data_IF_545748625827
#
_entry.id   IF_545748625827
#
_cell.length_a   1.000
_cell.length_b   1.000
_cell.length_c   1.000
_cell.angle_alpha   90.00
_cell.angle_beta   90.00
_cell.angle_gamma   90.00
#
_symmetry.space_group_name_H-M   'P 1'
#
loop_
_entity.id
_entity.type
_entity.pdbx_description
1 polymer ?
#
# COMPACT_ATOMS: atom_id res chain seq x y z
N UNK A 1 14.06 2.79 11.18
CA UNK A 1 13.14 3.91 11.31
C UNK A 1 11.87 4.15 11.31
N UNK A 2 11.23 3.27 10.89
CA UNK A 2 9.51 2.89 11.69
C UNK A 2 9.55 3.10 13.07
N UNK A 3 10.50 3.11 13.81
CA UNK A 3 11.18 3.28 14.95
C UNK A 3 10.93 4.40 15.68
N UNK A 4 11.57 5.62 14.59
CA UNK A 4 11.22 7.05 14.67
C UNK A 4 10.31 7.70 14.77
N UNK A 5 9.35 7.12 13.73
CA UNK A 5 8.42 7.74 13.59
C UNK A 5 7.40 7.42 14.77
N UNK A 6 7.42 5.78 15.00
CA UNK A 6 6.93 5.24 16.45
C UNK A 6 7.38 6.39 17.72
N UNK A 7 8.33 6.36 17.94
CA UNK A 7 8.96 6.62 18.79
C UNK A 7 8.30 8.32 19.11
N UNK A 8 8.60 9.14 18.12
CA UNK A 8 8.07 10.08 18.12
C UNK A 8 7.09 10.43 18.48
N UNK A 9 5.68 9.74 17.62
CA UNK A 9 4.54 9.47 18.15
C UNK A 9 4.30 9.32 19.71
N UNK A 10 4.69 7.89 19.85
CA UNK A 10 4.54 8.02 21.12
C UNK A 10 5.10 9.23 22.40
N UNK A 11 6.18 9.84 21.88
CA UNK A 11 6.39 10.56 22.91
C UNK A 11 5.65 12.00 22.45
N UNK A 12 5.11 11.96 21.80
CA UNK A 12 3.93 13.37 21.59
C UNK A 12 2.74 12.61 22.22
N UNK A 13 1.97 11.46 22.10
CA UNK A 13 0.99 10.94 23.06
C UNK A 13 1.19 10.94 24.11
N UNK A 14 2.41 10.34 24.60
CA UNK A 14 2.90 10.44 25.71
C UNK A 14 2.55 11.71 26.84
N UNK A 15 3.32 12.86 26.07
CA UNK A 15 2.84 14.08 27.02
C UNK A 15 1.51 14.59 26.74
N UNK A 16 0.31 14.11 26.30
CA UNK A 16 -0.97 15.18 26.27
C UNK A 16 -1.65 13.35 27.45
N UNK A 17 -1.21 12.10 27.34
CA UNK A 17 -1.58 11.36 28.78
C UNK A 17 -1.36 11.74 29.65
N UNK A 18 0.24 12.36 30.08
CA UNK A 18 1.22 12.92 31.71
C UNK A 18 0.49 14.15 31.74
N UNK A 19 -0.04 15.04 30.95
CA UNK A 19 -0.18 16.47 31.42
C UNK A 19 -1.16 16.60 32.47
N UNK A 20 -1.27 17.53 33.58
CA UNK A 20 -2.23 17.90 34.27
C UNK A 20 -3.89 18.43 33.72
N UNK A 21 -3.96 19.21 32.26
CA UNK A 21 -4.64 19.57 32.06
C UNK A 21 -4.30 19.70 30.24
N UNK A 22 -5.59 19.87 29.66
CA UNK A 22 -5.49 20.01 28.01
C UNK A 22 -5.84 21.56 27.71
N UNK A 23 -4.63 22.45 27.40
CA UNK A 23 -4.55 23.60 27.49
C UNK A 23 -4.46 23.75 25.18
N UNK A 24 -4.76 24.76 24.25
CA UNK A 24 -4.34 25.05 23.44
C UNK A 24 -2.87 25.15 23.06
N UNK A 25 -1.88 25.33 24.31
CA UNK A 25 -0.21 25.55 23.73
C UNK A 25 0.11 24.01 23.69
N UNK A 26 -0.42 23.11 24.34
CA UNK A 26 -0.22 21.70 24.19
C UNK A 26 -0.61 20.71 22.66
N UNK A 27 -1.63 21.09 22.42
CA UNK A 27 -2.14 20.92 20.95
C UNK A 27 -1.33 21.66 20.27
N UNK A 28 -1.17 22.60 20.45
CA UNK A 28 -0.30 23.23 19.30
C UNK A 28 1.30 22.47 19.69
N UNK A 29 2.44 22.67 20.94
CA UNK A 29 3.03 21.30 20.89
C UNK A 29 2.65 19.91 20.15
N UNK A 30 2.06 19.23 20.65
CA UNK A 30 1.53 17.87 20.26
C UNK A 30 1.43 18.12 18.25
N UNK A 31 0.97 19.17 18.07
CA UNK A 31 1.07 19.10 16.43
C UNK A 31 2.17 18.95 16.10
N UNK A 32 3.11 20.17 16.27
CA UNK A 32 4.23 20.86 16.22
C UNK A 32 5.27 18.77 16.22
N UNK A 33 5.22 18.15 17.62
CA UNK A 33 5.74 16.89 17.19
C UNK A 33 5.50 15.94 16.48
N UNK A 34 4.09 15.43 16.39
CA UNK A 34 3.64 14.58 15.00
C UNK A 34 4.05 15.69 13.73
N UNK A 35 4.20 16.54 13.36
CA UNK A 35 4.78 17.14 11.92
C UNK A 35 6.43 17.01 12.01
N UNK A 36 6.91 17.12 13.01
CA UNK A 36 8.34 16.61 13.00
C UNK A 36 8.57 14.88 12.69
N UNK A 37 7.80 14.46 13.32
CA UNK A 37 7.87 12.50 13.15
C UNK A 37 7.85 12.46 11.85
N UNK A 38 6.64 12.96 11.79
CA UNK A 38 6.07 12.73 9.72
C UNK A 38 6.97 13.34 8.74
N UNK A 39 7.56 14.20 8.86
CA UNK A 39 8.71 15.35 7.65
C UNK A 39 9.99 14.18 8.18
N UNK A 40 10.48 13.65 9.54
CA UNK A 40 11.53 12.94 9.56
C UNK A 40 11.48 11.30 8.78
N UNK A 41 10.10 10.89 8.86
CA UNK A 41 9.63 9.56 8.32
C UNK A 41 9.54 9.81 6.71
N UNK A 42 10.08 10.75 6.22
CA UNK A 42 9.74 10.99 4.61
C UNK A 42 8.59 11.62 4.04
N UNK A 43 7.97 11.63 4.91
CA UNK A 43 5.84 11.90 4.50
C UNK A 43 5.98 13.25 3.50
N UNK A 44 5.32 13.26 3.14
CA UNK A 44 5.23 14.66 1.73
C UNK A 44 4.59 15.47 2.83
N UNK A 45 5.39 16.60 2.19
CA UNK A 45 5.09 18.07 3.29
C UNK A 45 4.14 18.87 3.25
N UNK A 46 3.30 18.60 2.13
CA UNK A 46 1.71 19.21 1.94
C UNK A 46 0.81 18.16 2.67
N UNK A 47 0.79 16.81 2.53
CA UNK A 47 0.11 16.17 3.45
C UNK A 47 0.22 16.26 4.84
N UNK A 48 1.87 16.43 5.47
CA UNK A 48 1.66 16.63 7.07
C UNK A 48 1.35 17.68 7.27
N UNK A 49 1.69 18.99 6.50
CA UNK A 49 0.65 20.00 6.80
C UNK A 49 -0.96 20.19 7.00
N UNK A 50 -1.31 19.51 5.95
CA UNK A 50 -2.78 19.01 6.33
C UNK A 50 -3.34 17.88 7.72
N UNK A 51 -2.44 17.55 7.60
CA UNK A 51 -2.94 16.34 8.71
C UNK A 51 -2.72 17.08 10.35
N UNK A 52 -1.77 17.90 10.50
CA UNK A 52 -1.30 18.81 11.15
C UNK A 52 -2.33 19.64 11.80
N UNK A 53 -3.14 20.53 10.57
CA UNK A 53 -3.53 21.77 10.94
C UNK A 53 -5.09 20.89 11.08
N UNK A 54 -5.21 19.90 10.23
CA UNK A 54 -6.85 18.96 10.80
C UNK A 54 -6.52 18.29 11.88
N UNK A 55 -5.63 18.24 12.76
CA UNK A 55 -5.51 17.65 14.04
C UNK A 55 -5.38 18.63 14.90
N UNK A 56 -4.82 19.83 15.09
CA UNK A 56 -5.06 20.51 15.92
C UNK A 56 -6.43 21.76 15.92
N UNK A 57 -7.34 21.19 14.72
CA UNK A 57 -8.83 21.77 14.31
C UNK A 57 -9.59 21.35 15.12
N UNK A 58 -9.45 19.67 15.18
CA UNK A 58 -10.44 18.98 15.52
C UNK A 58 -10.07 18.65 16.95
N UNK A 59 -8.81 18.99 17.57
CA UNK A 59 -8.74 18.98 18.78
C UNK A 59 -9.00 20.40 19.46
N UNK A 60 -8.97 21.03 18.85
CA UNK A 60 -9.45 22.77 19.47
C UNK A 60 -11.09 22.47 19.90
N UNK A 61 -11.83 22.38 18.83
CA UNK A 61 -13.23 22.24 18.26
C UNK A 61 -14.03 21.10 18.83
N UNK A 62 -13.83 20.01 18.37
CA UNK A 62 -14.65 19.02 19.13
C UNK A 62 -14.54 18.25 20.71
N UNK A 63 -15.60 18.36 20.66
CA UNK A 63 -16.41 17.54 22.09
C UNK A 63 -16.09 16.62 22.17
N UNK A 64 -15.54 15.59 23.57
CA UNK A 64 -15.60 14.51 23.83
C UNK A 64 -16.52 13.96 23.93
N UNK A 65 -16.83 12.35 23.42
CA UNK A 65 -18.14 12.18 23.39
C UNK A 65 -18.37 11.40 24.96
N UNK A 66 -19.68 11.24 24.99
CA UNK A 66 -19.97 10.94 26.64
C UNK A 66 -18.71 9.70 27.21
N UNK A 67 -18.98 9.81 28.11
CA UNK A 67 -18.00 8.73 28.68
C UNK A 67 -16.24 8.78 28.26
N UNK A 68 -15.51 9.29 27.09
CA UNK A 68 -14.87 9.64 26.84
C UNK A 68 -13.62 10.66 27.28
N UNK A 69 -12.25 10.77 28.07
CA UNK A 69 -11.27 11.99 28.42
C UNK A 69 -11.14 12.56 27.61
N UNK A 70 -10.95 14.03 27.27
CA UNK A 70 -10.44 14.83 26.88
C UNK A 70 -9.20 14.38 26.00
N UNK A 71 -8.32 13.88 27.51
CA UNK A 71 -6.99 12.98 26.44
C UNK A 71 -7.04 12.12 25.48
N UNK A 72 -8.08 10.95 25.36
CA UNK A 72 -8.57 9.96 25.03
C UNK A 72 -9.04 9.99 23.84
N UNK A 73 -9.76 11.61 23.86
CA UNK A 73 -10.27 12.01 22.79
C UNK A 73 -9.30 12.73 21.85
N UNK A 74 -8.23 13.02 22.00
CA UNK A 74 -6.82 13.81 21.67
C UNK A 74 -6.48 12.75 20.66
N UNK A 75 -5.92 11.32 21.28
CA UNK A 75 -5.49 10.38 20.96
C UNK A 75 -6.24 10.04 19.84
N UNK A 76 -7.79 9.91 20.19
CA UNK A 76 -8.49 9.39 19.09
C UNK A 76 -8.65 9.83 17.57
N UNK A 77 -8.57 11.39 17.96
CA UNK A 77 -8.19 12.20 16.53
C UNK A 77 -7.21 12.23 15.67
N UNK A 78 -5.72 11.83 16.57
CA UNK A 78 -4.50 11.57 15.88
C UNK A 78 -4.49 10.01 15.13
N UNK A 79 -5.33 9.40 15.67
CA UNK A 79 -5.30 7.83 15.15
C UNK A 79 -6.24 8.40 14.00
N UNK A 80 -7.89 8.93 13.98
CA UNK A 80 -7.97 8.84 12.98
C UNK A 80 -7.33 9.61 11.69
N UNK A 81 -6.87 10.53 12.32
CA UNK A 81 -6.16 11.43 11.17
C UNK A 81 -5.14 10.68 10.09
N UNK A 82 -4.22 9.83 11.18
CA UNK A 82 -3.24 9.14 10.45
C UNK A 82 -4.21 7.96 9.72
N UNK A 83 -5.13 7.06 10.20
CA UNK A 83 -6.05 6.15 9.30
C UNK A 83 -6.53 6.68 8.07
N UNK A 84 -7.34 8.35 7.99
CA UNK A 84 -7.97 8.11 6.56
C UNK A 84 -6.90 8.34 5.83
N UNK A 85 -5.04 8.74 5.92
CA UNK A 85 -4.41 8.59 4.93
C UNK A 85 -4.15 7.41 4.60
N UNK A 86 -4.27 6.52 5.10
CA UNK A 86 -4.14 4.60 4.62
C UNK A 86 -5.26 4.14 3.71
N UNK A 87 -6.43 5.43 4.46
CA UNK A 87 -7.59 4.77 3.73
C UNK A 87 -8.30 3.83 4.50
N UNK A 88 -9.41 2.94 4.27
CA UNK A 88 -10.29 1.88 5.10
C UNK A 88 -9.89 0.40 4.94
N UNK A 89 -9.64 -0.39 5.17
CA UNK A 89 -9.42 -1.91 5.40
C UNK A 89 -10.52 -2.08 4.09
N UNK A 90 -10.06 -2.40 2.97
CA UNK A 90 -10.72 -2.63 1.96
C UNK A 90 -9.89 -4.01 1.25
N UNK A 91 -11.22 -5.05 1.67
CA UNK A 91 -10.71 -6.44 0.16
C UNK A 91 -11.47 -5.81 -1.34
N UNK A 92 -10.42 -6.07 -2.13
CA UNK A 92 -10.74 -5.66 -3.37
C UNK A 92 -11.58 -7.40 -4.08
N UNK A 93 -12.79 -7.11 -4.04
CA UNK A 93 -13.81 -8.23 -4.54
C UNK A 93 -12.91 -8.55 -6.26
N UNK A 94 -12.78 -9.94 -6.25
CA UNK A 94 -12.66 -10.35 -7.72
C UNK A 94 -14.29 -10.89 -8.09
N UNK A 95 -14.66 -10.44 -9.34
CA UNK A 95 -15.96 -10.43 -9.75
C UNK A 95 -15.80 -12.05 -10.22
N UNK A 96 -16.74 -13.04 -10.09
CA UNK A 96 -17.47 -14.23 -9.98
C UNK A 96 -17.51 -14.36 -11.88
N UNK A 97 -17.25 -15.55 -12.78
CA UNK A 97 -17.65 -16.12 -13.79
C UNK A 97 -16.84 -15.13 -15.04
N UNK A 98 -15.96 -14.37 -14.39
CA UNK A 98 -14.83 -13.57 -15.74
C UNK A 98 -13.67 -13.67 -15.05
N UNK A 99 -12.61 -13.88 -15.60
CA UNK A 99 -11.02 -13.70 -15.71
C UNK A 99 -10.66 -12.42 -14.94
N UNK A 100 -10.22 -12.20 -14.11
CA UNK A 100 -9.79 -10.55 -13.17
C UNK A 100 -8.65 -10.22 -13.71
N UNK A 101 -8.46 -9.49 -14.44
CA UNK A 101 -7.05 -9.04 -14.65
C UNK A 101 -6.65 -7.72 -13.59
N UNK A 102 -5.44 -8.73 -13.22
CA UNK A 102 -4.68 -7.48 -12.30
C UNK A 102 -2.98 -7.10 -12.85
N UNK A 103 -2.39 -5.74 -13.23
CA UNK A 103 -1.90 -5.35 -13.52
C UNK A 103 -0.87 -5.27 -12.77
N UNK A 104 0.53 -5.32 -12.26
CA UNK A 104 1.82 -5.15 -11.96
C UNK A 104 2.54 -4.09 -12.34
N UNK A 105 2.51 -2.87 -11.34
CA UNK A 105 3.13 -1.79 -12.01
C UNK A 105 4.27 -1.14 -10.88
N UNK A 106 4.99 -0.76 -11.05
CA UNK A 106 6.62 -0.36 -10.29
C UNK A 106 7.39 0.18 -10.93
N UNK A 107 8.72 1.09 -10.22
CA UNK A 107 9.62 0.77 -11.32
C UNK A 107 10.80 -0.70 -11.09
N UNK A 108 12.10 -0.53 -11.31
CA UNK A 108 13.06 -1.47 -11.41
C UNK A 108 13.31 -1.60 -9.90
N UNK A 109 13.67 -2.72 -9.37
CA UNK A 109 13.62 -3.24 -7.79
C UNK A 109 12.66 -2.57 -7.20
N UNK A 110 11.08 -2.38 -7.38
CA UNK A 110 10.80 -2.26 -6.08
C UNK A 110 9.77 -3.63 -6.30
N UNK A 111 10.22 -4.53 -6.21
CA UNK A 111 9.88 -6.16 -6.26
C UNK A 111 8.37 -7.11 -6.93
N UNK A 112 8.40 -6.05 -8.04
CA UNK A 112 7.40 -7.16 -8.55
C UNK A 112 6.62 -8.20 -8.87
N UNK A 113 7.95 -8.76 -9.67
CA UNK A 113 8.21 -10.04 -10.11
C UNK A 113 8.06 -11.09 -8.85
N UNK A 114 8.16 -10.90 -7.34
CA UNK A 114 8.27 -11.16 -6.28
C UNK A 114 7.07 -11.46 -5.83
N UNK A 115 6.51 -10.12 -5.88
CA UNK A 115 5.11 -9.72 -5.09
C UNK A 115 4.20 -10.59 -6.28
N UNK A 116 4.44 -10.55 -7.34
CA UNK A 116 3.26 -11.30 -8.14
C UNK A 116 3.13 -12.44 -7.81
N UNK A 117 4.70 -13.51 -7.61
CA UNK A 117 5.05 -14.69 -7.30
C UNK A 117 3.54 -14.89 -6.07
N UNK A 118 4.23 -13.71 -4.80
CA UNK A 118 3.53 -14.02 -3.31
C UNK A 118 1.94 -13.71 -3.81
N UNK A 119 1.01 -13.15 -4.57
CA UNK A 119 0.18 -12.51 -4.72
C UNK A 119 -0.58 -13.94 -5.07
N UNK A 120 0.16 -14.70 -6.17
CA UNK A 120 -0.22 -15.66 -6.80
C UNK A 120 -0.85 -16.91 -6.18
N UNK A 121 0.44 -17.06 -5.06
CA UNK A 121 0.09 -17.69 -3.88
C UNK A 121 -0.81 -17.71 -2.72
N UNK A 122 -0.57 -16.62 -2.68
CA UNK A 122 -1.94 -16.04 -1.61
C UNK A 122 -3.68 -16.17 -2.04
N UNK A 123 -3.62 -15.67 -3.17
CA UNK A 123 -5.11 -16.00 -3.81
C UNK A 123 -5.36 -17.10 -4.16
N UNK A 124 -4.38 -18.32 -4.27
CA UNK A 124 -4.84 -19.43 -4.74
C UNK A 124 -4.54 -20.17 -3.14
N UNK A 125 -4.37 -19.19 -2.20
CA UNK A 125 -4.86 -20.38 -0.65
C UNK A 125 -6.26 -19.90 -0.25
N UNK A 126 -6.80 -18.31 -1.17
CA UNK A 126 -7.81 -18.51 -0.62
C UNK A 126 -9.05 -18.75 -1.58
N UNK A 127 -9.02 -19.89 -2.79
CA UNK A 127 -9.23 -20.50 -2.93
C UNK A 127 -9.34 -20.05 -4.69
N UNK A 128 -8.60 -18.93 -5.20
CA UNK A 128 -8.77 -18.76 -6.61
C UNK A 128 -7.97 -19.64 -7.47
N UNK A 129 -8.45 -20.01 -8.83
CA UNK A 129 -7.75 -20.29 -9.75
C UNK A 129 -6.66 -19.14 -10.51
N UNK A 130 -5.19 -19.03 -10.03
CA UNK A 130 -4.49 -17.84 -10.60
C UNK A 130 -3.61 -18.10 -12.06
N UNK A 131 -3.62 -17.51 -12.41
CA UNK A 131 -2.50 -17.98 -14.08
C UNK A 131 -1.60 -16.38 -13.62
N UNK A 132 -0.23 -16.26 -14.19
CA UNK A 132 0.55 -15.34 -14.20
C UNK A 132 0.79 -15.23 -15.67
N UNK A 133 0.87 -14.13 -16.24
CA UNK A 133 1.70 -13.83 -17.40
C UNK A 133 2.82 -12.76 -17.14
N UNK A 134 4.29 -13.52 -17.53
CA UNK A 134 5.96 -12.88 -17.91
C UNK A 134 5.88 -11.79 -18.69
N UNK A 135 5.61 -10.59 -18.75
CA UNK A 135 5.62 -9.56 -19.81
C UNK A 135 6.72 -8.46 -19.78
N UNK A 136 8.06 -9.04 -18.57
CA UNK A 136 9.11 -8.66 -18.77
C UNK A 136 10.02 -8.60 -19.06
N UNK A 137 9.84 -7.85 -20.94
CA UNK A 137 11.16 -8.63 -21.55
C UNK A 137 12.46 -7.78 -21.60
N UNK A 138 12.54 -7.27 -20.23
CA UNK A 138 13.96 -6.42 -20.37
C UNK A 138 14.92 -6.95 -19.53
N UNK A 139 14.52 -7.73 -18.67
CA UNK A 139 15.39 -8.43 -17.79
C UNK A 139 15.97 -9.96 -17.67
N UNK A 140 17.08 -9.98 -18.26
CA UNK A 140 17.45 -11.28 -18.64
C UNK A 140 16.75 -12.28 -17.48
N UNK A 141 16.09 -13.39 -17.48
CA UNK A 141 15.74 -14.48 -16.58
C UNK A 141 14.49 -14.24 -15.75
N UNK A 142 13.57 -13.06 -15.76
CA UNK A 142 12.52 -12.54 -15.27
C UNK A 142 11.42 -13.48 -15.25
N UNK A 143 11.34 -13.77 -16.56
CA UNK A 143 10.00 -15.25 -16.90
C UNK A 143 10.88 -16.37 -15.87
N UNK A 144 12.19 -16.94 -15.91
CA UNK A 144 12.52 -17.71 -15.91
C UNK A 144 12.22 -18.15 -14.55
N UNK A 145 12.49 -16.92 -13.12
CA UNK A 145 12.59 -16.11 -11.96
C UNK A 145 10.87 -16.41 -11.63
N UNK A 146 9.55 -15.72 -12.65
CA UNK A 146 8.04 -16.06 -12.17
C UNK A 146 8.17 -17.41 -12.38
N UNK A 147 8.19 -18.05 -12.97
CA UNK A 147 8.22 -19.70 -13.09
C UNK A 147 8.24 -20.52 -12.06
N UNK A 148 9.75 -20.40 -11.69
CA UNK A 148 10.58 -21.38 -10.44
C UNK A 148 9.47 -20.60 -9.49
N UNK A 149 9.37 -19.33 -9.23
CA UNK A 149 8.39 -18.91 -8.00
C UNK A 149 6.90 -19.57 -8.18
N UNK A 150 6.22 -19.32 -9.03
CA UNK A 150 4.82 -20.12 -8.91
C UNK A 150 4.69 -21.32 -9.14
N UNK A 151 5.49 -22.16 -9.54
CA UNK A 151 5.82 -23.54 -9.77
C UNK A 151 5.44 -24.36 -7.91
N UNK A 152 6.12 -23.67 -7.38
CA UNK A 152 5.51 -23.82 -5.99
C UNK A 152 4.37 -23.91 -4.92
N UNK A 153 3.36 -23.24 -6.04
CA UNK A 153 2.23 -22.47 -5.69
C UNK A 153 1.17 -23.26 -6.72
N UNK A 154 1.55 -24.34 -7.68
CA UNK A 154 0.69 -24.43 -8.83
C UNK A 154 0.03 -23.53 -9.57
N UNK A 155 0.93 -22.48 -9.78
CA UNK A 155 0.02 -21.14 -11.00
C UNK A 155 0.68 -21.51 -12.10
N UNK A 156 0.02 -21.46 -13.05
CA UNK A 156 0.43 -21.39 -14.66
C UNK A 156 1.01 -20.34 -15.16
N UNK A 157 1.94 -19.85 -15.82
CA UNK A 157 2.86 -19.16 -16.11
C UNK A 157 3.27 -19.46 -17.35
N UNK A 158 2.41 -17.76 -18.44
CA UNK A 158 2.45 -18.09 -19.74
C UNK A 158 3.51 -16.93 -19.52
N UNK A 159 4.47 -17.09 -21.42
CA UNK A 159 5.30 -15.85 -21.36
C UNK A 159 6.13 -16.68 -22.34
N UNK A 160 6.96 -15.63 -22.98
CA UNK A 160 7.06 -15.88 -24.58
C UNK A 160 9.34 -15.49 -24.58
N UNK A 161 10.57 -16.10 -24.08
CA UNK A 161 11.65 -15.81 -24.11
C UNK A 161 11.96 -15.16 -25.44
N UNK A 162 11.36 -14.97 -26.35
CA UNK A 162 12.38 -14.63 -28.04
C UNK A 162 11.43 -12.98 -28.42
N UNK A 163 10.41 -13.22 -27.67
CA UNK A 163 9.38 -12.08 -28.12
C UNK A 163 9.97 -10.51 -27.07
N UNK A 164 9.88 -9.75 -27.65
CA UNK A 164 10.27 -8.02 -27.32
C UNK A 164 9.06 -7.45 -27.02
N UNK A 165 8.38 -7.67 -27.26
CA UNK A 165 6.59 -6.60 -27.36
C UNK A 165 5.64 -7.28 -26.33
N UNK A 166 6.12 -6.68 -25.28
CA UNK A 166 5.55 -7.04 -23.73
C UNK A 166 3.97 -6.88 -24.23
N UNK A 167 3.61 -5.69 -24.61
CA UNK A 167 1.91 -5.97 -25.36
C UNK A 167 1.23 -6.92 -25.93
N UNK A 168 2.20 -7.44 -27.03
CA UNK A 168 1.84 -9.00 -27.79
C UNK A 168 1.78 -9.75 -26.79
N UNK A 169 2.51 -9.78 -25.88
CA UNK A 169 2.80 -10.95 -25.32
C UNK A 169 1.45 -11.14 -24.27
N UNK A 170 1.25 -9.99 -23.73
CA UNK A 170 0.11 -9.61 -22.86
C UNK A 170 -1.05 -10.05 -23.79
N UNK A 171 -1.49 -9.59 -24.53
CA UNK A 171 -2.14 -10.24 -25.89
C UNK A 171 -2.52 -11.84 -25.30
N UNK A 172 -1.62 -12.29 -26.19
CA UNK A 172 -1.31 -13.47 -26.45
C UNK A 172 -1.83 -14.88 -25.04
N UNK A 173 -1.08 -14.16 -23.69
CA UNK A 173 -1.33 -14.48 -22.33
C UNK A 173 -2.78 -15.03 -22.31
N UNK A 174 -3.50 -13.30 -22.35
CA UNK A 174 -4.78 -13.70 -21.72
C UNK A 174 -5.52 -14.10 -22.59
N UNK A 175 -5.49 -14.36 -24.38
CA UNK A 175 -6.25 -15.21 -24.79
C UNK A 175 -5.80 -17.14 -24.26
N UNK A 176 -4.19 -17.36 -23.85
CA UNK A 176 -3.68 -18.43 -23.67
C UNK A 176 -5.16 -18.69 -22.30
N UNK A 177 -5.39 -17.89 -21.35
CA UNK A 177 -6.44 -17.88 -20.47
C UNK A 177 -7.55 -17.79 -20.43
N UNK A 178 -7.81 -17.31 -21.58
CA UNK A 178 -9.21 -17.63 -21.87
C UNK A 178 -10.32 -18.49 -21.99
N UNK A 179 -9.88 -19.66 -22.52
CA UNK A 179 -10.48 -20.99 -22.24
C UNK A 179 -10.03 -22.08 -21.23
N UNK A 180 -9.21 -21.38 -20.24
CA UNK A 180 -9.22 -22.25 -18.88
C UNK A 180 -10.00 -21.54 -17.64
N UNK A 181 -9.64 -22.66 -16.69
CA UNK A 181 -10.49 -22.12 -16.28
C UNK A 181 -10.14 -21.91 -14.37
N UNK A 182 -9.44 -20.24 -15.21
CA UNK A 182 -8.73 -19.42 -14.16
C UNK A 182 -9.87 -18.08 -14.10
N UNK A 183 -9.70 -18.03 -12.70
CA UNK A 183 -10.54 -16.80 -12.07
C UNK A 183 -9.38 -15.34 -11.81
N UNK A 184 -8.49 -15.80 -11.74
CA UNK A 184 -7.40 -14.25 -11.85
C UNK A 184 -6.41 -14.84 -12.59
N UNK A 185 -5.60 -13.30 -13.27
CA UNK A 185 -4.57 -13.43 -13.90
C UNK A 185 -3.45 -11.96 -13.83
N UNK A 186 -2.38 -12.55 -13.16
CA UNK A 186 -1.34 -11.36 -13.20
C UNK A 186 -0.66 -11.06 -13.74
N UNK A 187 -0.53 -10.10 -14.57
CA UNK A 187 0.34 -9.40 -15.33
C UNK A 187 1.61 -9.02 -14.77
N UNK A 188 2.96 -9.79 -14.83
CA UNK A 188 3.84 -8.78 -14.11
C UNK A 188 5.03 -8.37 -15.46
N UNK A 189 5.32 -7.25 -15.25
CA UNK A 189 5.35 -5.83 -16.34
C UNK A 189 6.73 -5.66 -16.16
N UNK A 190 7.99 -5.29 -16.80
CA UNK A 190 9.01 -4.47 -16.38
C UNK A 190 8.86 -3.12 -15.77
N UNK A 191 10.21 -3.02 -15.11
CA UNK A 191 10.08 -1.98 -14.49
C UNK A 191 11.81 -1.23 -14.94
N UNK A 192 11.30 0.39 -15.14
CA UNK A 192 12.28 1.10 -15.87
C UNK A 192 12.09 2.05 -14.47
N UNK A 193 13.22 3.28 -14.95
CA UNK A 193 12.98 4.49 -13.87
C UNK A 193 12.27 5.18 -13.86
N UNK A 194 11.43 5.90 -13.23
CA UNK A 194 10.26 6.70 -13.41
C UNK A 194 10.26 7.88 -14.92
N UNK A 195 11.41 8.32 -15.17
CA UNK A 195 11.48 8.93 -15.59
C UNK A 195 11.77 8.82 -17.67
N UNK A 196 11.67 7.75 -17.54
CA UNK A 196 11.93 7.06 -18.69
C UNK A 196 10.19 7.09 -20.07
N UNK A 197 10.52 7.75 -20.69
CA UNK A 197 9.22 7.99 -21.55
C UNK A 197 8.71 6.24 -22.06
N UNK A 198 9.70 5.92 -22.17
CA UNK A 198 9.16 4.59 -23.03
C UNK A 198 8.61 3.45 -22.41
N UNK A 199 8.97 3.73 -20.70
CA UNK A 199 8.18 3.00 -19.68
C UNK A 199 7.24 3.43 -19.66
N UNK A 200 6.62 4.52 -19.74
CA UNK A 200 5.13 4.70 -19.69
C UNK A 200 4.26 4.93 -21.22
N UNK A 201 5.24 4.95 -22.35
CA UNK A 201 4.42 4.55 -23.27
C UNK A 201 4.03 3.10 -23.59
N UNK A 202 5.04 2.24 -23.34
CA UNK A 202 4.99 0.34 -22.86
C UNK A 202 3.68 0.26 -22.08
N UNK A 203 3.65 0.86 -20.70
CA UNK A 203 2.36 0.88 -19.47
C UNK A 203 1.60 1.29 -20.32
N UNK A 204 1.16 2.18 -20.99
CA UNK A 204 0.38 2.31 -21.87
C UNK A 204 -0.23 1.66 -22.71
N UNK A 205 0.40 1.14 -23.38
CA UNK A 205 0.10 -0.30 -24.08
C UNK A 205 -0.59 -1.43 -23.65
N UNK A 206 0.38 -1.81 -22.77
CA UNK A 206 0.21 -2.95 -21.67
C UNK A 206 -1.61 -2.76 -21.13
N UNK A 207 -1.83 -1.49 -20.63
CA UNK A 207 -3.08 -1.10 -20.06
C UNK A 207 -4.41 -0.98 -20.98
N UNK A 208 -3.82 -0.83 -22.15
CA UNK A 208 -5.15 -0.54 -23.67
C UNK A 208 -5.57 -2.14 -23.46
N UNK A 209 -4.09 -2.86 -23.85
CA UNK A 209 -4.46 -4.10 -24.17
C UNK A 209 -5.38 -5.25 -23.45
N UNK A 210 -4.31 -5.19 -21.80
CA UNK A 210 -4.93 -5.92 -20.87
C UNK A 210 -6.26 -5.15 -20.58
N UNK A 211 -6.65 -4.30 -20.46
CA UNK A 211 -7.89 -3.50 -20.10
C UNK A 211 -8.33 -3.58 -18.66
N UNK A 212 -7.47 -4.02 -17.53
CA UNK A 212 -6.90 -4.06 -16.27
C UNK A 212 -8.37 -4.10 -15.24
N UNK A 213 -8.61 -4.95 -14.66
CA UNK A 213 -9.95 -4.68 -13.22
C UNK A 213 -8.97 -4.31 -12.45
N UNK A 214 -7.91 -4.25 -11.83
CA UNK A 214 -6.79 -3.96 -11.08
C UNK A 214 -5.92 -3.33 -11.60
N UNK A 215 -4.84 -2.50 -11.41
CA UNK A 215 -3.70 -2.25 -11.55
C UNK A 215 -3.29 -1.85 -9.98
N UNK A 216 -2.51 -2.90 -9.16
CA UNK A 216 -1.59 -2.56 -8.33
C UNK A 216 -0.16 -2.12 -8.54
N UNK A 217 -0.03 -0.33 -8.20
CA UNK A 217 1.11 -0.42 -7.74
C UNK A 217 2.22 -1.08 -6.90
N UNK A 218 3.30 -1.18 -7.00
CA UNK A 218 4.43 -1.33 -6.14
C UNK A 218 5.77 -1.33 -5.77
N UNK A 219 5.28 -0.50 -3.99
CA UNK A 219 6.44 0.34 -4.00
C UNK A 219 6.96 -0.06 -2.95
N UNK A 220 8.37 0.54 -3.24
CA UNK A 220 9.55 -0.17 -2.36
C UNK A 220 9.39 0.41 -0.93
N UNK A 221 9.23 0.28 0.09
CA UNK A 221 8.95 1.17 1.28
C UNK A 221 10.16 1.56 1.89
N UNK A 222 11.62 1.22 1.29
CA UNK A 222 12.73 2.29 2.04
C UNK A 222 12.58 3.16 1.08
N UNK A 223 11.80 3.41 0.37
CA UNK A 223 12.02 4.69 -0.54
C UNK A 223 11.19 5.95 -0.50
N UNK A 224 11.29 6.70 0.54
CA UNK A 224 10.90 7.98 0.81
C UNK A 224 9.83 8.73 -0.05
N UNK A 225 10.25 9.78 0.09
CA UNK A 225 9.61 10.85 -0.78
C UNK A 225 9.12 10.73 -2.23
N UNK A 226 10.31 10.39 -2.68
CA UNK A 226 10.23 9.53 -4.23
C UNK A 226 8.85 8.70 -4.60
N UNK A 227 8.64 7.75 -3.66
CA UNK A 227 7.34 7.14 -3.63
C UNK A 227 6.38 8.01 -4.08
N UNK A 228 6.07 9.26 -3.45
CA UNK A 228 4.99 10.13 -3.76
C UNK A 228 4.87 10.66 -6.11
N UNK A 229 6.15 11.01 -6.09
CA UNK A 229 6.32 11.29 -7.23
C UNK A 229 5.52 10.00 -8.65
N UNK A 230 6.67 8.78 -8.24
CA UNK A 230 6.57 7.34 -9.02
C UNK A 230 5.17 6.98 -8.95
N UNK A 231 4.24 7.26 -7.94
CA UNK A 231 2.74 6.68 -7.95
C UNK A 231 2.00 7.79 -8.23
N UNK A 232 2.01 9.62 -8.62
CA UNK A 232 1.95 10.30 -9.27
C UNK A 232 2.07 9.87 -11.10
N UNK A 233 3.39 9.51 -11.04
CA UNK A 233 3.50 9.72 -13.04
C UNK A 233 2.72 8.21 -13.19
N UNK A 234 2.59 6.91 -12.19
CA UNK A 234 1.88 5.74 -13.28
C UNK A 234 0.13 6.25 -12.71
N UNK A 235 -0.27 6.70 -12.09
CA UNK A 235 -1.58 7.07 -11.99
C UNK A 235 -1.94 7.90 -13.12
N UNK A 236 -1.42 8.88 -13.58
CA UNK A 236 -1.43 9.66 -14.80
C UNK A 236 -1.65 8.78 -16.24
N UNK A 237 -1.55 7.61 -15.88
CA UNK A 237 -1.20 6.56 -17.05
C UNK A 237 -2.29 5.88 -17.22
N UNK A 238 -2.43 4.90 -15.87
CA UNK A 238 -3.29 3.88 -15.51
C UNK A 238 -3.71 4.34 -14.14
N UNK A 239 -5.21 4.52 -13.94
CA UNK A 239 -5.75 4.21 -12.45
C UNK A 239 -4.95 3.42 -11.25
N UNK A 240 -4.56 3.79 -10.72
CA UNK A 240 -4.17 3.26 -9.95
C UNK A 240 -4.96 2.24 -8.48
N UNK A 241 -5.77 1.31 -8.54
CA UNK A 241 -6.67 0.79 -8.09
C UNK A 241 -6.05 0.06 -6.53
N UNK A 242 -4.65 -0.07 -6.30
CA UNK A 242 -4.21 -0.78 -4.73
C UNK A 242 -2.57 -0.30 -4.76
N UNK A 243 -2.01 -0.42 -3.92
CA UNK A 243 -0.78 -0.29 -3.18
C UNK A 243 -0.52 -1.38 -2.81
N UNK A 244 0.93 -1.68 -3.30
CA UNK A 244 1.55 -3.04 -2.74
C UNK A 244 2.88 -2.20 -1.96
N UNK A 245 3.54 -2.52 -0.64
CA UNK A 245 4.30 -1.74 0.18
C UNK A 245 5.67 -3.24 0.05
N UNK A 246 6.49 -3.05 -0.66
CA UNK A 246 7.76 -3.93 -0.32
C UNK A 246 8.38 -3.78 0.77
N UNK A 247 9.60 -4.82 1.12
CA UNK A 247 10.61 -4.84 2.26
C UNK A 247 10.33 -3.82 2.90
N UNK A 248 9.18 -4.05 4.13
CA UNK A 248 8.74 -3.58 4.86
C UNK A 248 9.60 -3.80 6.88
N UNK A 249 10.20 -5.12 6.60
CA UNK A 249 11.12 -5.97 7.38
C UNK A 249 12.23 -5.08 7.41
N UNK A 250 12.85 -4.39 5.99
CA UNK A 250 13.85 -3.65 6.64
C UNK A 250 14.00 -2.19 6.92
N UNK A 251 14.85 -1.36 6.64
CA UNK A 251 14.71 0.15 7.19
C UNK A 251 13.58 0.76 6.85
N UNK A 252 12.42 0.49 6.64
CA UNK A 252 11.23 0.82 5.83
C UNK A 252 10.98 2.26 6.33
N UNK A 253 11.12 3.21 6.09
CA UNK A 253 9.87 3.96 6.84
C UNK A 253 8.63 4.56 7.06
N UNK A 254 8.02 3.64 6.22
CA UNK A 254 6.57 3.75 6.58
C UNK A 254 6.10 4.97 5.38
N UNK A 255 6.53 6.38 5.52
CA UNK A 255 6.05 7.42 4.97
C UNK A 255 5.68 7.63 3.52
N UNK A 256 6.66 6.20 3.01
CA UNK A 256 6.47 5.85 1.71
C UNK A 256 4.82 5.47 0.78
N UNK A 257 4.21 4.47 1.97
CA UNK A 257 3.26 4.08 1.85
C UNK A 257 1.93 5.25 1.75
N UNK A 258 1.94 6.41 3.03
CA UNK A 258 1.06 7.37 3.48
C UNK A 258 1.35 8.13 2.11
N UNK A 259 2.74 8.27 1.52
CA UNK A 259 2.83 9.24 0.16
C UNK A 259 2.36 9.10 -1.19
N UNK A 260 2.23 7.64 -1.21
CA UNK A 260 1.56 7.13 -2.35
C UNK A 260 0.09 6.71 -2.46
N UNK A 261 -0.40 6.62 -1.12
CA UNK A 261 -1.92 6.72 -0.92
C UNK A 261 -2.32 7.90 -1.54
N UNK A 262 -1.66 8.96 -0.77
CA UNK A 262 -1.96 10.30 -0.91
C UNK A 262 -2.11 10.96 -2.57
N UNK A 263 -1.36 10.42 -3.25
CA UNK A 263 -0.71 10.67 -4.58
C UNK A 263 -1.67 10.14 -5.54
N UNK A 264 -2.03 9.01 -5.28
CA UNK A 264 -2.98 7.98 -6.33
C UNK A 264 -4.45 8.19 -5.96
N UNK A 265 -4.81 8.35 -4.30
CA UNK A 265 -6.06 7.91 -3.75
C UNK A 265 -6.35 6.75 -3.38
N UNK A 266 -5.23 5.91 -3.79
CA UNK A 266 -5.60 4.05 -3.69
C UNK A 266 -5.14 4.11 -2.39
N UNK A 267 -5.58 2.78 -1.78
CA UNK A 267 -5.40 2.34 -0.94
C UNK A 267 -4.61 1.58 -0.84
N UNK A 268 -3.51 0.96 0.49
CA UNK A 268 -2.48 -0.25 0.57
C UNK A 268 -3.36 -1.24 0.69
N UNK A 269 -3.15 -2.41 -0.02
CA UNK A 269 -4.04 -3.59 -0.16
C UNK A 269 -2.85 -4.79 0.87
N UNK A 270 -1.93 -4.69 0.18
CA UNK A 270 -1.01 -5.76 0.70
C UNK A 270 0.36 -5.09 1.12
N UNK A 271 1.16 -5.76 1.80
CA UNK A 271 2.57 -5.55 2.32
C UNK A 271 2.83 -6.97 2.71
N UNK A 272 4.58 -6.59 2.00
CA UNK A 272 5.98 -7.22 1.64
C UNK A 272 6.74 -7.54 3.26
N UNK A 273 6.49 -8.57 4.16
CA UNK A 273 7.19 -8.70 5.13
C UNK A 273 8.39 -9.41 5.65
N UNK A 274 9.09 -9.96 4.48
CA UNK A 274 10.31 -10.37 4.42
C UNK A 274 10.63 -10.96 2.71
N UNK A 275 11.46 -11.79 2.63
CA UNK A 275 12.04 -12.94 1.35
C UNK A 275 11.44 -14.38 0.99
N UNK A 276 10.61 -14.53 1.83
CA UNK A 276 9.54 -16.20 2.31
C UNK A 276 8.62 -15.71 0.99
N UNK A 277 7.77 -16.70 -0.01
CA UNK A 277 7.05 -16.86 -0.74
C UNK A 277 5.63 -16.55 -0.30
N UNK A 278 5.41 -16.56 1.46
CA UNK A 278 4.20 -16.64 2.23
C UNK A 278 4.24 -15.12 2.77
N UNK A 279 5.67 -14.44 2.86
CA UNK A 279 5.93 -12.74 3.10
C UNK A 279 5.04 -11.82 2.70
N UNK A 280 3.36 -12.39 2.62
CA UNK A 280 2.79 -11.39 1.84
C UNK A 280 1.68 -11.08 2.86
N UNK A 281 1.32 -10.21 3.30
CA UNK A 281 0.16 -9.82 4.49
C UNK A 281 -0.80 -8.81 3.67
N UNK A 282 -2.20 -8.78 4.10
CA UNK A 282 -3.21 -7.94 3.65
C UNK A 282 -3.20 -6.99 4.53
N UNK A 283 -3.15 -5.54 4.06
CA UNK A 283 -2.70 -4.51 4.77
C UNK A 283 -4.29 -4.22 5.24
N UNK A 284 -3.39 -3.74 6.86
CA UNK A 284 -4.67 -3.04 7.73
C UNK A 284 -4.52 -1.61 8.48
N UNK A 285 -4.88 -0.39 7.88
CA UNK A 285 -4.60 0.43 8.03
C UNK A 285 -4.86 1.09 9.92
N UNK A 286 -5.87 0.27 10.20
CA UNK A 286 -6.40 0.06 11.71
C UNK A 286 -5.09 -0.13 12.25
N UNK A 287 -4.86 -1.48 12.45
CA UNK A 287 -3.70 -2.42 12.77
C UNK A 287 -2.44 -1.80 13.14
N UNK A 288 -2.05 -1.19 11.71
CA UNK A 288 -0.53 -0.47 11.26
C UNK A 288 -0.65 0.64 12.33
N UNK A 289 -1.66 1.90 12.56
CA UNK A 289 -1.80 3.15 13.15
C UNK A 289 -1.76 2.84 14.64
N UNK A 290 -2.49 1.91 14.70
CA UNK A 290 -1.94 1.28 16.64
C UNK A 290 -0.98 1.07 16.73
N UNK A 291 -0.13 0.01 15.33
CA UNK A 291 1.28 -0.39 16.52
C UNK A 291 1.89 0.60 16.50
N UNK A 292 1.98 1.79 15.08
CA UNK A 292 2.75 2.98 14.97
C UNK A 292 2.68 3.84 16.55
N UNK A 293 1.49 3.60 16.95
CA UNK A 293 0.84 4.70 18.19
C UNK A 293 1.76 3.89 19.60
N UNK A 294 1.47 2.89 19.52
CA UNK A 294 2.25 1.81 20.37
C UNK A 294 0.66 1.54 21.37
N UNK A 295 -0.30 1.41 20.83
CA UNK A 295 -1.75 1.06 21.28
C UNK A 295 -2.00 -0.30 21.21
N UNK A 296 -1.87 -1.23 22.34
CA UNK A 296 -1.47 -2.78 21.43
C UNK A 296 -3.42 -3.17 21.81
N UNK A 297 -3.77 -3.72 20.72
CA UNK A 297 -5.05 -4.04 20.17
C UNK A 297 -6.11 -2.77 20.24
N UNK A 298 -5.77 -2.37 19.37
CA UNK A 298 -6.46 -0.64 18.94
C UNK A 298 -8.24 -1.06 19.22
N UNK A 299 -8.26 -2.71 18.41
CA UNK A 299 -10.42 -3.23 18.20
C UNK A 299 -10.81 -3.14 19.73
N UNK A 300 -9.60 -2.79 21.25
CA UNK A 300 -10.65 -2.73 22.23
C UNK A 300 -11.04 -1.50 22.77
N UNK A 301 -10.33 -0.97 22.54
CA UNK A 301 -10.41 0.99 22.68
C UNK A 301 -12.07 1.17 21.65
N UNK A 302 -11.86 0.60 20.48
CA UNK A 302 -12.98 0.67 19.52
C UNK A 302 -13.98 -0.15 19.91
N UNK A 303 -13.96 -1.38 20.45
CA UNK A 303 -15.19 -1.88 20.96
C UNK A 303 -15.44 -1.04 22.06
N UNK A 304 -14.85 -0.63 23.33
CA UNK A 304 -14.89 0.53 24.00
C UNK A 304 -15.41 1.45 23.44
N UNK A 305 -15.66 1.93 22.90
CA UNK A 305 -16.58 3.40 21.62
C UNK A 305 -17.39 2.91 21.16
N UNK A 306 -17.70 1.93 21.09
CA UNK A 306 -18.87 0.96 20.27
C UNK A 306 -19.84 0.98 21.45
N UNK A 307 -19.53 0.31 22.43
CA UNK A 307 -19.86 -0.29 23.57
C UNK A 307 -20.71 1.01 24.20
N UNK A 308 -19.73 2.20 24.44
CA UNK A 308 -20.30 3.67 24.96
C UNK A 308 -21.39 4.54 23.52
N UNK A 309 -21.30 4.29 22.56
CA UNK A 309 -22.21 4.77 22.13
C UNK A 309 -23.39 4.67 21.41
N UNK A 310 -23.37 3.17 22.41
CA UNK A 310 -24.93 2.99 21.89
C UNK A 310 -26.06 2.78 23.32
#
# INVERSE_FOLDING_TARGET
>A
MLDNLKDGLRTAIKKIVSSSGIDEELIKELAKDVQRSLLQSDVNVKLVLEITKNLQERCINETPPPGLSRKDHIVKILYDELSKLLGNDTEFHFKSGKINKVLMLGIQGSGKTTVSSKLAKFLTKQGYRVGAIGADTYRPGALVQLRTNCEKSNVEVYGEENNKDSAQIVKNGLKHFENSNIDVVLIDTAGRHKEEKDLLDEMTEISKVSDPDLALLIIDGTIGQQCFSQAEAFNKIVPVGGIVITKLDSSAKGGGALAASAATGAQVMYVGTGERIDDLEQFSPTRFVGRLLGMGDVQAVLDLAKRLGN
#
